data_IF_410700397670
#
_entry.id   IF_410700397670
#
_cell.length_a   1.000
_cell.length_b   1.000
_cell.length_c   1.000
_cell.angle_alpha   90.00
_cell.angle_beta   90.00
_cell.angle_gamma   90.00
#
_symmetry.space_group_name_H-M   'P 1'
#
loop_
_entity.id
_entity.type
_entity.pdbx_description
1 polymer ?
#
# COMPACT_ATOMS: atom_id res chain seq x y z
N UNK A 1 -4.71 -5.69 8.55
CA UNK A 1 -3.45 -6.40 8.75
C UNK A 1 -2.15 -5.73 8.58
N UNK A 2 -2.24 -4.31 8.09
CA UNK A 2 -0.89 -2.99 7.92
C UNK A 2 -0.82 -2.64 9.44
N UNK A 3 -1.85 -2.46 10.10
CA UNK A 3 -1.86 -2.22 11.60
C UNK A 3 -0.78 -3.24 12.06
N UNK A 4 -1.12 -4.40 12.12
CA UNK A 4 -0.39 -5.78 13.03
C UNK A 4 1.26 -5.25 12.20
N UNK A 5 1.14 -4.91 10.98
CA UNK A 5 2.76 -4.88 10.20
C UNK A 5 3.57 -3.98 11.03
N UNK A 6 2.59 -2.88 11.20
CA UNK A 6 2.91 -1.61 11.41
C UNK A 6 3.42 -1.46 13.33
N UNK A 7 2.91 -2.20 14.09
CA UNK A 7 2.68 -2.28 15.28
C UNK A 7 4.37 -3.24 16.08
N UNK A 8 4.21 -4.25 14.88
CA UNK A 8 5.31 -5.25 14.88
C UNK A 8 6.69 -4.67 13.75
N UNK A 9 6.83 -3.93 13.59
CA UNK A 9 7.55 -3.55 12.41
C UNK A 9 8.19 -4.64 11.62
N UNK A 10 7.40 -5.20 10.84
CA UNK A 10 7.82 -6.69 10.33
C UNK A 10 6.83 -6.62 8.84
N UNK A 11 6.89 -6.49 7.88
CA UNK A 11 7.12 -6.82 6.23
C UNK A 11 7.17 -8.78 5.64
N UNK A 12 6.22 -8.73 4.70
CA UNK A 12 5.72 -9.73 3.99
C UNK A 12 5.15 -9.64 2.73
N UNK A 13 4.84 -11.01 2.22
CA UNK A 13 4.02 -10.30 0.47
C UNK A 13 3.07 -11.94 0.47
N UNK A 14 1.81 -11.78 1.72
CA UNK A 14 1.11 -12.26 1.46
C UNK A 14 -0.33 -11.76 0.79
N UNK A 15 -0.06 -10.48 0.31
CA UNK A 15 -1.11 -9.85 -0.59
C UNK A 15 -0.37 -8.70 -1.69
N UNK A 16 -0.70 -8.77 -2.48
CA UNK A 16 0.24 -8.53 -3.65
C UNK A 16 -0.10 -6.83 -3.34
N UNK A 17 1.53 -5.60 -3.83
CA UNK A 17 1.30 -4.79 -3.78
C UNK A 17 1.20 -3.74 -2.21
N UNK A 18 0.84 -4.69 -1.23
CA UNK A 18 0.78 -4.70 0.04
C UNK A 18 1.38 -5.71 1.35
N UNK A 19 2.70 -4.84 1.77
CA UNK A 19 3.69 -5.62 2.69
C UNK A 19 2.96 -6.42 3.61
N UNK A 20 2.30 -6.86 3.68
CA UNK A 20 1.22 -7.65 4.68
C UNK A 20 1.33 -9.10 5.23
N UNK A 21 1.61 -9.76 5.98
CA UNK A 21 1.13 -10.71 6.29
C UNK A 21 -0.20 -11.13 7.26
N UNK A 22 -0.63 -12.24 6.32
CA UNK A 22 -2.05 -12.63 7.13
C UNK A 22 -1.75 -13.22 8.52
N UNK A 23 -2.32 -12.22 9.67
CA UNK A 23 -1.96 -12.43 11.01
C UNK A 23 -2.97 -11.97 11.90
N UNK A 24 -3.23 -12.18 13.25
CA UNK A 24 -4.26 -12.02 14.36
C UNK A 24 -2.83 -11.41 15.26
N UNK A 25 -3.38 -10.44 16.49
CA UNK A 25 -2.76 -10.12 17.79
C UNK A 25 -3.95 -10.05 18.39
N UNK A 26 -3.05 -10.57 19.85
CA UNK A 26 -3.66 -10.37 20.97
C UNK A 26 -2.69 -9.49 21.96
N UNK A 27 -3.29 -8.32 22.59
CA UNK A 27 -2.45 -7.66 23.77
C UNK A 27 -2.91 -7.82 25.06
N UNK A 28 -2.22 -8.12 25.76
CA UNK A 28 -3.17 -7.43 27.26
C UNK A 28 -1.63 -6.48 28.05
N UNK A 29 -1.97 -6.05 29.11
CA UNK A 29 -1.11 -5.49 29.87
C UNK A 29 0.47 -6.41 30.27
N UNK A 30 0.38 -7.67 29.60
CA UNK A 30 1.25 -8.73 30.19
C UNK A 30 2.32 -9.37 29.54
N UNK A 31 1.34 -9.38 27.54
CA UNK A 31 2.10 -10.29 27.13
C UNK A 31 1.24 -9.58 25.83
N UNK A 32 1.93 -10.19 24.18
CA UNK A 32 1.65 -9.48 23.21
C UNK A 32 2.00 -10.54 22.42
N UNK A 33 0.80 -11.28 21.65
CA UNK A 33 0.70 -12.50 21.00
C UNK A 33 0.54 -12.15 19.56
N UNK A 34 1.41 -12.52 18.74
CA UNK A 34 1.04 -12.37 17.12
C UNK A 34 0.67 -14.07 16.61
N UNK A 35 -0.10 -14.35 15.98
CA UNK A 35 -0.66 -15.19 15.19
C UNK A 35 -0.54 -15.58 13.64
N UNK A 36 0.64 -16.10 13.10
CA UNK A 36 1.04 -15.86 11.92
C UNK A 36 1.55 -17.22 11.53
N UNK A 37 1.80 -17.30 9.99
CA UNK A 37 2.28 -18.06 9.12
C UNK A 37 3.96 -18.47 9.85
N UNK A 38 3.88 -19.67 10.89
CA UNK A 38 5.11 -19.66 11.02
C UNK A 38 6.15 -20.04 10.34
N UNK A 39 5.94 -21.03 9.34
CA UNK A 39 6.80 -21.45 8.21
C UNK A 39 7.44 -20.65 7.13
N UNK A 40 6.93 -19.12 7.24
CA UNK A 40 6.91 -17.91 6.55
C UNK A 40 8.25 -16.97 7.47
N UNK A 41 8.11 -17.50 8.25
CA UNK A 41 8.93 -16.59 9.67
C UNK A 41 10.58 -17.12 9.09
N UNK A 42 11.38 -15.92 8.78
CA UNK A 42 12.68 -15.98 8.76
C UNK A 42 13.66 -16.32 10.63
N UNK A 43 14.51 -16.63 10.52
CA UNK A 43 15.45 -16.96 12.21
C UNK A 43 15.44 -15.53 12.19
N UNK A 44 16.23 -14.78 11.80
CA UNK A 44 15.97 -13.09 12.17
C UNK A 44 14.90 -12.26 13.07
N UNK A 45 13.58 -12.80 12.44
CA UNK A 45 12.09 -12.15 12.74
C UNK A 45 11.76 -12.84 14.14
N UNK A 46 12.41 -13.97 14.00
CA UNK A 46 11.61 -15.08 15.10
C UNK A 46 13.16 -14.73 17.13
N UNK A 47 13.85 -14.30 16.19
CA UNK A 47 14.84 -14.02 17.04
C UNK A 47 14.44 -12.19 17.50
N UNK A 48 14.23 -12.08 16.70
CA UNK A 48 13.58 -10.54 16.85
C UNK A 48 12.21 -10.32 18.14
N UNK A 49 11.68 -11.48 17.67
CA UNK A 49 10.42 -11.44 18.76
C UNK A 49 10.57 -12.25 19.86
N UNK A 50 11.62 -12.79 20.07
CA UNK A 50 12.04 -13.38 20.85
C UNK A 50 12.58 -12.23 21.94
N UNK A 51 13.71 -11.44 21.69
CA UNK A 51 14.20 -9.96 22.35
C UNK A 51 13.33 -9.05 22.66
N UNK A 52 12.31 -9.11 22.04
CA UNK A 52 10.60 -8.12 22.84
C UNK A 52 9.63 -8.69 23.04
N UNK A 53 9.98 -9.92 23.89
CA UNK A 53 9.14 -10.81 24.51
C UNK A 53 8.20 -10.87 23.61
N UNK A 54 7.97 -10.70 22.31
CA UNK A 54 6.71 -10.93 21.44
C UNK A 54 6.31 -12.62 21.62
N UNK A 55 5.34 -13.15 21.42
CA UNK A 55 5.11 -14.58 22.01
C UNK A 55 4.38 -14.86 20.33
N UNK A 56 4.82 -16.04 19.72
CA UNK A 56 4.35 -15.93 18.35
C UNK A 56 4.01 -17.62 17.92
N UNK A 57 2.68 -17.68 17.69
CA UNK A 57 1.71 -18.46 17.73
C UNK A 57 1.34 -18.81 16.20
N UNK A 58 1.43 -20.22 15.61
CA UNK A 58 0.64 -20.71 14.74
C UNK A 58 -0.59 -19.70 13.90
N UNK A 59 -0.63 -19.35 12.57
CA UNK A 59 -2.06 -18.95 12.27
C UNK A 59 -4.05 -19.55 12.84
N UNK A 60 -3.24 -20.41 12.90
CA UNK A 60 -4.65 -21.69 13.45
C UNK A 60 -4.58 -21.32 14.89
N UNK A 61 -3.68 -21.00 15.51
CA UNK A 61 -3.76 -21.30 17.32
C UNK A 61 -5.11 -19.75 17.45
N UNK A 62 -5.27 -19.21 16.49
CA UNK A 62 -6.31 -17.78 17.39
C UNK A 62 -7.11 -18.54 17.60
N UNK A 63 -8.12 -19.55 17.33
CA UNK A 63 -9.53 -19.91 17.65
C UNK A 63 -9.08 -20.63 18.98
N UNK A 64 -8.26 -21.75 19.04
CA UNK A 64 -8.11 -22.65 20.70
C UNK A 64 -7.54 -21.16 21.75
N UNK A 65 -6.83 -20.41 21.43
CA UNK A 65 -6.05 -19.30 22.11
C UNK A 65 -7.29 -18.92 22.54
N UNK A 66 -8.28 -18.77 22.12
CA UNK A 66 -9.49 -17.65 22.52
C UNK A 66 -10.15 -18.26 23.38
N UNK A 67 -10.34 -20.09 23.03
CA UNK A 67 -11.41 -20.60 23.97
C UNK A 67 -10.27 -20.57 25.05
N UNK A 68 -9.30 -20.81 25.08
CA UNK A 68 -8.50 -21.26 26.75
C UNK A 68 -8.44 -20.01 27.42
N UNK A 69 -7.60 -18.35 26.91
CA UNK A 69 -6.96 -17.60 27.50
C UNK A 69 -7.87 -17.22 28.62
N UNK A 70 -7.14 -16.38 29.91
CA UNK A 70 -8.25 -16.08 30.69
C UNK A 70 -8.07 -14.40 30.26
N UNK A 71 -9.27 -14.17 30.42
CA UNK A 71 -9.89 -13.10 29.86
C UNK A 71 -10.32 -12.45 31.03
N UNK A 72 -9.87 -10.91 31.33
CA UNK A 72 -9.34 -10.30 32.89
C UNK A 72 -10.05 -8.97 32.57
N UNK A 73 -12.06 -8.17 32.95
CA UNK A 73 -12.09 -7.48 32.43
C UNK A 73 -12.36 -6.99 31.04
N UNK A 74 -12.60 -5.94 30.26
CA UNK A 74 -13.04 -5.99 28.78
C UNK A 74 -12.22 -5.92 27.89
N UNK A 75 -12.80 -6.64 26.75
CA UNK A 75 -12.01 -6.92 25.25
C UNK A 75 -12.22 -5.85 24.80
N UNK A 76 -11.34 -5.26 24.82
CA UNK A 76 -11.52 -4.20 23.16
C UNK A 76 -11.34 -4.59 21.88
N UNK A 77 -12.43 -4.58 21.04
CA UNK A 77 -12.17 -4.55 19.55
C UNK A 77 -12.92 -3.69 18.79
N UNK A 78 -12.64 -3.28 17.47
CA UNK A 78 -13.53 -2.62 16.43
C UNK A 78 -14.49 -3.97 16.53
N UNK A 79 -15.76 -3.63 16.23
CA UNK A 79 -17.08 -4.24 15.29
C UNK A 79 -17.08 -4.11 14.01
N UNK A 80 -16.78 -3.03 13.42
CA UNK A 80 -16.37 -3.11 11.84
C UNK A 80 -15.79 -3.82 11.32
N UNK A 81 -14.22 -4.07 11.85
CA UNK A 81 -13.00 -4.55 11.56
C UNK A 81 -12.80 -6.32 11.92
N UNK A 82 -13.51 -6.17 13.40
CA UNK A 82 -12.99 -7.90 13.86
C UNK A 82 -14.14 -8.44 12.62
N UNK A 83 -13.79 -10.25 12.26
CA UNK A 83 -14.67 -11.13 11.96
C UNK A 83 -15.60 -11.63 12.75
N UNK A 84 -16.26 -11.73 11.82
CA UNK A 84 -17.81 -12.49 13.02
C UNK A 84 -17.25 -13.60 13.83
N UNK A 85 -16.57 -14.85 13.50
CA UNK A 85 -16.05 -15.81 14.02
C UNK A 85 -15.32 -15.02 15.67
N UNK A 86 -14.55 -14.31 15.32
CA UNK A 86 -13.49 -13.66 16.15
C UNK A 86 -14.89 -13.18 17.37
N UNK A 87 -15.76 -11.97 16.71
CA UNK A 87 -16.62 -11.67 17.66
C UNK A 87 -17.48 -12.31 18.51
N UNK A 88 -18.22 -13.33 17.75
CA UNK A 88 -18.52 -14.52 18.27
C UNK A 88 -17.77 -14.92 19.83
N UNK A 89 -16.74 -15.81 19.65
CA UNK A 89 -16.16 -16.28 20.21
C UNK A 89 -15.86 -15.36 21.34
N UNK A 90 -15.15 -14.41 21.17
CA UNK A 90 -14.68 -13.38 22.36
C UNK A 90 -16.15 -13.09 23.19
N UNK A 91 -17.39 -12.80 22.92
CA UNK A 91 -18.50 -12.21 23.47
C UNK A 91 -18.84 -13.25 24.22
N UNK A 92 -18.66 -14.97 23.66
CA UNK A 92 -18.98 -15.69 24.39
C UNK A 92 -17.79 -16.11 25.99
N UNK A 93 -16.91 -15.23 26.15
CA UNK A 93 -15.71 -15.25 27.24
C UNK A 93 -15.64 -14.01 27.97
N UNK A 94 -16.22 -12.72 27.30
CA UNK A 94 -16.10 -11.86 28.75
C UNK A 94 -16.88 -10.77 27.87
N UNK A 95 -16.92 -9.73 28.56
CA UNK A 95 -17.67 -8.38 27.88
C UNK A 95 -16.93 -8.11 26.81
N UNK A 96 -17.45 -7.17 26.05
CA UNK A 96 -16.82 -6.73 24.37
C UNK A 96 -16.88 -5.05 24.79
N UNK A 97 -16.42 -4.45 24.50
CA UNK A 97 -15.81 -3.05 24.58
C UNK A 97 -16.07 -2.99 23.16
N UNK A 98 -17.02 -1.66 22.13
CA UNK A 98 -16.62 -1.60 20.92
C UNK A 98 -15.48 0.26 21.33
N UNK A 99 -14.98 -0.15 20.01
CA UNK A 99 -13.45 0.47 20.47
C UNK A 99 -12.65 0.81 18.80
N UNK A 100 -12.60 2.02 18.60
CA UNK A 100 -11.35 1.92 17.68
C UNK A 100 -9.98 1.71 17.49
N UNK A 101 -9.55 0.79 17.05
CA UNK A 101 -8.49 0.03 16.70
C UNK A 101 -7.32 1.50 17.14
N UNK A 102 -6.59 1.60 18.21
CA UNK A 102 -5.41 2.46 18.67
C UNK A 102 -4.31 2.49 17.63
N UNK A 103 -3.98 1.37 17.53
CA UNK A 103 -3.23 1.67 16.27
C UNK A 103 -3.04 2.25 14.99
N UNK A 104 -4.53 2.59 14.53
CA UNK A 104 -4.75 3.17 13.45
C UNK A 104 -4.38 4.83 13.36
N UNK A 105 -4.57 5.09 14.55
CA UNK A 105 -4.25 6.78 15.13
C UNK A 105 -2.63 6.76 14.95
N UNK A 106 -1.85 5.71 16.05
CA UNK A 106 -0.52 5.72 16.15
C UNK A 106 0.03 5.54 15.28
N UNK A 107 -0.37 4.79 13.90
CA UNK A 107 0.54 4.81 12.90
C UNK A 107 0.11 6.11 11.62
N UNK A 108 -1.21 6.61 11.80
CA UNK A 108 -1.32 8.13 11.06
C UNK A 108 -0.76 8.95 11.44
N UNK A 109 -0.15 9.38 12.77
CA UNK A 109 1.07 10.15 13.31
C UNK A 109 2.40 9.31 13.16
N UNK A 110 2.60 10.20 12.33
CA UNK A 110 4.62 9.44 12.34
C UNK A 110 5.47 10.15 13.09
N UNK A 111 6.60 9.21 13.18
CA UNK A 111 7.39 9.75 14.16
C UNK A 111 8.31 10.43 13.73
N UNK A 112 9.48 10.79 14.13
CA UNK A 112 10.53 11.78 13.53
C UNK A 112 11.19 10.77 12.12
N UNK A 113 11.59 9.17 13.06
CA UNK A 113 12.09 8.81 12.03
C UNK A 113 11.32 7.80 10.69
N UNK A 114 9.86 7.71 10.89
CA UNK A 114 8.98 7.73 9.68
C UNK A 114 8.78 8.81 8.90
N UNK A 115 8.91 10.35 9.15
CA UNK A 115 9.42 11.15 8.58
C UNK A 115 10.33 11.32 7.41
N UNK A 116 11.43 11.33 8.20
CA UNK A 116 12.70 11.34 7.79
C UNK A 116 12.69 9.91 6.27
N UNK A 117 12.34 8.88 6.97
CA UNK A 117 12.49 7.67 5.89
C UNK A 117 11.10 8.47 4.48
N UNK A 118 10.25 8.62 4.99
CA UNK A 118 9.03 8.98 3.86
C UNK A 118 9.74 10.24 2.78
N UNK A 119 10.39 11.32 3.53
CA UNK A 119 10.73 11.90 2.63
C UNK A 119 12.20 11.53 1.88
N UNK A 120 13.20 10.88 2.33
CA UNK A 120 13.60 10.02 1.54
C UNK A 120 13.05 9.15 0.36
N UNK A 121 12.30 8.44 0.57
CA UNK A 121 11.65 7.91 -0.39
C UNK A 121 10.83 8.33 -1.38
N UNK A 122 9.63 9.41 -0.94
CA UNK A 122 9.44 10.67 -1.61
C UNK A 122 10.02 11.02 -2.82
N UNK A 123 11.32 11.54 -2.51
CA UNK A 123 12.22 12.40 -3.26
C UNK A 123 12.71 11.76 -4.68
N UNK A 124 13.67 10.42 -3.46
CA UNK A 124 14.03 9.50 -4.65
C UNK A 124 13.13 8.80 -5.75
N UNK A 125 11.65 8.23 -5.33
CA UNK A 125 10.40 8.12 -6.27
C UNK A 125 10.18 9.35 -7.66
N UNK A 126 9.98 10.59 -6.84
CA UNK A 126 9.56 11.73 -7.52
C UNK A 126 10.96 11.82 -8.87
N UNK A 127 11.99 11.70 -8.17
CA UNK A 127 13.24 11.45 -9.11
C UNK A 127 12.64 10.96 -10.48
N UNK A 128 12.46 9.51 -10.03
CA UNK A 128 12.57 8.46 -11.05
C UNK A 128 10.87 8.77 -11.81
N UNK A 129 9.61 9.29 -11.13
CA UNK A 129 8.98 9.72 -12.17
C UNK A 129 9.29 10.93 -13.05
N UNK A 130 9.73 12.00 -12.78
CA UNK A 130 10.14 13.08 -13.36
C UNK A 130 11.31 12.49 -14.70
N UNK A 131 11.77 12.38 -14.30
CA UNK A 131 12.84 11.40 -15.63
C UNK A 131 11.75 10.30 -15.88
N UNK A 132 10.93 9.70 -15.81
CA UNK A 132 9.83 8.82 -16.58
C UNK A 132 8.99 10.04 -17.66
N UNK A 133 8.91 10.94 -17.21
CA UNK A 133 7.80 11.87 -17.75
C UNK A 133 8.15 12.47 -18.61
N UNK A 134 9.98 13.20 -18.46
CA UNK A 134 10.69 13.70 -19.36
C UNK A 134 10.84 12.89 -20.50
N UNK A 135 11.18 11.66 -20.29
CA UNK A 135 11.47 10.73 -21.08
C UNK A 135 10.32 10.74 -22.12
N UNK A 136 9.32 10.11 -21.69
CA UNK A 136 8.12 9.99 -22.34
C UNK A 136 7.89 11.51 -23.36
N UNK A 137 7.78 12.58 -22.79
CA UNK A 137 8.09 13.59 -23.87
C UNK A 137 9.33 13.50 -24.79
N UNK A 138 10.18 13.38 -24.57
CA UNK A 138 11.04 13.28 -25.52
C UNK A 138 11.04 12.59 -26.55
N UNK A 139 10.60 10.79 -26.93
CA UNK A 139 10.49 9.91 -27.34
C UNK A 139 8.92 9.49 -27.76
N UNK A 140 7.89 10.05 -27.32
CA UNK A 140 6.11 10.12 -28.23
C UNK A 140 6.60 10.77 -29.26
N UNK A 141 5.92 9.94 -30.35
CA UNK A 141 5.93 10.12 -31.62
C UNK A 141 7.32 9.49 -32.58
N UNK A 142 8.27 9.40 -32.03
CA UNK A 142 9.96 9.20 -32.28
C UNK A 142 9.52 7.44 -32.27
N UNK A 143 9.68 6.83 -31.46
CA UNK A 143 9.46 5.28 -31.13
C UNK A 143 7.97 5.30 -31.13
N UNK A 144 7.39 3.27 -31.31
CA UNK A 144 6.35 3.24 -30.69
C UNK A 144 6.57 3.05 -29.21
N UNK A 145 4.82 3.41 -28.73
CA UNK A 145 4.41 3.14 -27.14
C UNK A 145 3.22 2.83 -27.28
N UNK A 146 3.35 1.84 -26.02
CA UNK A 146 2.01 1.71 -25.39
C UNK A 146 1.60 1.94 -23.96
N UNK A 147 0.11 2.33 -23.54
CA UNK A 147 0.07 2.11 -22.20
C UNK A 147 0.65 0.60 -21.27
N UNK A 148 0.36 -0.42 -21.56
CA UNK A 148 1.64 -1.26 -20.73
C UNK A 148 2.87 -1.15 -20.78
N UNK A 149 3.49 -1.12 -22.07
CA UNK A 149 4.93 -1.08 -22.46
C UNK A 149 5.84 0.28 -21.40
N UNK A 150 4.62 1.54 -21.70
CA UNK A 150 5.23 2.42 -20.78
C UNK A 150 5.16 2.23 -19.38
N UNK A 151 4.14 2.10 -19.33
CA UNK A 151 4.07 1.13 -17.82
C UNK A 151 5.05 0.66 -16.79
N UNK A 152 5.25 -1.03 -17.76
CA UNK A 152 6.96 -1.27 -17.36
C UNK A 152 8.16 -0.88 -16.96
N UNK A 153 8.09 0.39 -18.32
CA UNK A 153 9.02 1.30 -17.93
C UNK A 153 9.68 1.96 -16.64
N UNK A 154 8.13 2.53 -16.04
CA UNK A 154 7.75 3.19 -14.99
C UNK A 154 8.26 2.22 -14.26
N UNK A 155 7.62 0.92 -13.92
CA UNK A 155 8.12 0.02 -13.43
C UNK A 155 9.38 -0.38 -12.74
N UNK A 156 10.23 -0.84 -13.60
CA UNK A 156 11.63 -0.52 -13.80
C UNK A 156 12.34 0.41 -13.10
N UNK A 157 12.14 1.52 -13.60
CA UNK A 157 12.86 2.74 -12.64
C UNK A 157 12.68 2.88 -11.42
N UNK A 158 11.62 2.04 -10.93
CA UNK A 158 11.39 2.11 -9.50
C UNK A 158 12.28 0.99 -8.91
N UNK A 159 12.26 -0.18 -9.74
CA UNK A 159 13.01 -1.22 -8.74
C UNK A 159 14.80 -0.65 -9.06
N UNK A 160 14.93 0.10 -9.64
CA UNK A 160 16.50 0.82 -9.25
C UNK A 160 16.67 1.36 -8.12
N UNK A 161 15.50 1.64 -7.52
CA UNK A 161 15.63 2.91 -6.06
C UNK A 161 16.45 1.44 -5.09
N UNK A 162 17.23 1.76 -4.22
CA UNK A 162 17.58 0.84 -3.00
C UNK A 162 16.39 0.76 -2.11
N UNK A 163 16.49 -0.19 -1.96
CA UNK A 163 15.00 -0.68 -0.72
C UNK A 163 13.45 -0.71 -1.51
N UNK A 164 13.65 -0.67 -2.91
CA UNK A 164 12.20 -1.22 -3.34
C UNK A 164 11.42 -2.57 -2.89
N UNK A 165 10.49 -2.15 -2.77
CA UNK A 165 10.14 -4.27 -2.07
C UNK A 165 9.51 -4.33 -3.18
N UNK A 166 8.31 -3.64 -3.31
CA UNK A 166 7.54 -4.01 -4.37
C UNK A 166 6.35 -2.83 -5.19
N UNK A 167 5.68 -3.12 -6.05
CA UNK A 167 4.80 -1.19 -6.33
C UNK A 167 3.87 -1.71 -5.19
N UNK A 168 3.40 -0.04 -4.69
CA UNK A 168 2.17 0.16 -3.96
C UNK A 168 0.63 -0.33 -4.43
N UNK A 169 0.54 -0.49 -5.73
CA UNK A 169 -0.26 -0.91 -6.86
C UNK A 169 -0.16 -1.39 -7.96
N UNK A 170 -1.00 -1.84 -9.14
CA UNK A 170 -0.58 -2.13 -10.17
C UNK A 170 -0.52 -0.41 -11.10
N UNK A 171 0.68 -0.03 -11.66
CA UNK A 171 0.60 0.80 -12.19
C UNK A 171 -0.45 1.51 -13.32
N UNK A 172 -1.31 2.23 -13.22
CA UNK A 172 -2.41 3.11 -14.01
C UNK A 172 -1.54 3.57 -14.97
N UNK A 173 -1.90 3.17 -16.13
CA UNK A 173 -1.04 4.28 -17.47
C UNK A 173 -2.07 4.35 -18.51
N UNK A 174 -2.91 5.52 -18.60
CA UNK A 174 -3.93 5.86 -19.08
C UNK A 174 -4.04 6.77 -20.32
N UNK A 175 -3.99 6.78 -21.32
CA UNK A 175 -4.16 7.38 -22.54
C UNK A 175 -5.46 7.87 -22.95
N UNK A 176 -6.10 8.96 -22.79
CA UNK A 176 -7.53 9.96 -23.56
C UNK A 176 -8.38 8.92 -23.09
N UNK A 177 -9.40 8.11 -23.39
CA UNK A 177 -10.67 7.56 -22.81
C UNK A 177 -9.70 7.22 -22.01
N UNK A 178 -8.99 5.85 -21.53
CA UNK A 178 -9.01 4.83 -20.67
C UNK A 178 -8.63 6.18 -19.25
N UNK A 179 -8.11 6.59 -19.02
CA UNK A 179 -7.84 7.30 -18.05
C UNK A 179 -9.55 7.83 -17.57
N UNK A 180 -10.38 7.54 -17.89
CA UNK A 180 -12.03 7.72 -17.10
C UNK A 180 -12.45 6.89 -16.71
N UNK A 181 -11.59 5.57 -16.54
CA UNK A 181 -11.75 4.51 -15.88
C UNK A 181 -11.05 4.86 -14.57
N UNK A 182 -11.30 4.70 -13.15
CA UNK A 182 -10.64 4.61 -12.30
C UNK A 182 -9.70 2.98 -12.08
N UNK A 183 -9.36 2.73 -11.35
CA UNK A 183 -8.19 1.68 -11.59
C UNK A 183 -8.09 0.77 -13.38
N UNK A 184 -7.98 1.71 -14.16
CA UNK A 184 -7.92 1.25 -15.48
C UNK A 184 -6.50 0.77 -15.40
N UNK A 185 -6.35 -1.19 -15.79
CA UNK A 185 -4.87 -1.61 -15.52
C UNK A 185 -4.98 -2.20 -17.27
N UNK A 186 -3.60 -1.48 -18.04
CA UNK A 186 -3.39 -1.66 -19.22
C UNK A 186 -2.34 -3.35 -18.99
N UNK A 187 -2.58 -4.24 -20.28
CA UNK A 187 -2.47 -5.94 -20.06
C UNK A 187 -1.52 -5.73 -21.80
N UNK A 188 -0.59 -6.88 -21.60
CA UNK A 188 -0.36 -7.29 -23.07
C UNK A 188 -1.71 -7.03 -24.26
N UNK A 189 -2.62 -7.43 -23.92
CA UNK A 189 -3.75 -7.74 -25.01
C UNK A 189 -4.70 -6.41 -25.05
N UNK A 190 -4.65 -6.03 -24.01
CA UNK A 190 -5.54 -4.91 -24.07
C UNK A 190 -4.83 -3.72 -23.50
N UNK A 191 -4.26 -2.78 -24.33
CA UNK A 191 -3.47 -1.43 -24.15
C UNK A 191 -4.06 -0.39 -25.25
N UNK A 192 -3.90 0.27 -25.06
CA UNK A 192 -4.01 1.78 -26.51
C UNK A 192 -2.36 2.14 -26.74
N UNK A 193 -2.20 2.82 -27.82
CA UNK A 193 -0.84 3.02 -28.94
C UNK A 193 -1.26 4.35 -28.04
N UNK A 194 0.23 5.09 -27.84
CA UNK A 194 0.09 6.42 -27.34
C UNK A 194 0.87 7.08 -28.47
N UNK A 195 0.11 8.03 -28.82
CA UNK A 195 0.39 9.49 -29.83
C UNK A 195 0.78 10.69 -29.39
N UNK A 196 1.42 11.15 -29.72
CA UNK A 196 1.89 12.71 -29.83
C UNK A 196 0.82 13.59 -29.66
N UNK A 197 0.23 13.39 -28.90
CA UNK A 197 -1.02 14.08 -28.80
C UNK A 197 -1.78 14.18 -27.62
N UNK A 198 -2.35 14.85 -27.16
CA UNK A 198 -3.77 14.70 -26.56
C UNK A 198 -3.01 14.87 -24.88
N UNK A 199 -4.17 14.20 -23.68
CA UNK A 199 -3.45 13.84 -22.54
C UNK A 199 -3.34 12.33 -22.17
N UNK A 200 -2.19 12.16 -21.39
CA UNK A 200 -1.98 11.06 -20.86
C UNK A 200 -2.07 11.01 -19.02
N UNK A 201 -2.54 10.09 -18.38
CA UNK A 201 -2.69 9.81 -17.30
C UNK A 201 -1.55 8.85 -16.92
N UNK A 202 -0.59 8.66 -15.59
CA UNK A 202 0.15 7.92 -14.98
C UNK A 202 -0.66 7.87 -13.36
N UNK A 203 -0.74 7.19 -12.70
CA UNK A 203 -0.78 7.06 -11.67
C UNK A 203 0.04 5.43 -10.80
N UNK A 204 0.85 5.96 -10.16
CA UNK A 204 1.88 5.05 -9.85
C UNK A 204 2.52 5.18 -8.37
N UNK A 205 3.01 4.31 -7.85
CA UNK A 205 3.85 4.20 -6.60
C UNK A 205 4.57 2.87 -6.05
N UNK A 206 5.61 2.91 -5.12
CA UNK A 206 5.91 2.06 -4.46
C UNK A 206 6.28 1.71 -3.04
N UNK A 207 6.24 0.31 -2.61
CA UNK A 207 6.34 -0.03 -1.39
C UNK A 207 8.18 0.11 -0.90
N UNK A 208 8.67 0.45 -0.08
CA UNK A 208 9.94 0.65 0.20
C UNK A 208 10.26 0.41 1.47
N UNK A 209 11.28 -0.12 1.78
CA UNK A 209 11.53 -0.13 3.41
C UNK A 209 11.26 0.83 4.60
N UNK A 210 11.48 1.94 3.82
CA UNK A 210 10.92 3.01 5.20
C UNK A 210 9.52 4.17 4.57
N UNK A 211 9.19 3.46 3.88
CA UNK A 211 7.74 4.25 3.22
C UNK A 211 7.14 3.48 2.29
N UNK A 212 5.98 4.25 1.84
CA UNK A 212 4.87 3.87 0.44
C UNK A 212 4.82 5.05 -0.58
N UNK A 213 4.57 5.28 -1.33
CA UNK A 213 4.65 6.47 -2.34
C UNK A 213 2.89 6.12 -3.39
N UNK A 214 2.35 7.23 -3.80
CA UNK A 214 1.24 6.89 -4.46
C UNK A 214 1.02 8.31 -5.17
N UNK A 215 1.59 8.69 -6.24
CA UNK A 215 1.46 9.55 -7.54
C UNK A 215 0.95 9.52 -8.40
N UNK A 216 -0.21 10.55 -8.69
CA UNK A 216 -0.99 10.56 -9.69
C UNK A 216 -0.16 12.18 -10.92
N UNK A 217 -0.11 11.56 -11.97
CA UNK A 217 -0.06 13.05 -12.78
C UNK A 217 -0.49 12.76 -13.99
N UNK A 218 -1.30 14.34 -14.42
CA UNK A 218 -1.50 14.21 -15.81
C UNK A 218 -1.00 15.00 -16.75
N UNK A 219 -0.41 14.52 -17.72
CA UNK A 219 0.41 15.32 -18.88
C UNK A 219 -0.27 15.39 -20.38
N UNK A 220 0.04 16.83 -21.08
CA UNK A 220 -0.15 16.57 -22.59
C UNK A 220 1.40 15.91 -23.22
N UNK A 221 0.71 15.06 -24.27
CA UNK A 221 2.23 14.63 -24.68
C UNK A 221 2.03 15.17 -26.03
N UNK A 222 1.46 16.34 -26.43
CA UNK A 222 1.55 17.13 -27.91
C UNK A 222 0.08 18.22 -27.90
N UNK A 223 -0.61 18.63 -29.15
CA UNK A 223 -1.76 19.37 -29.00
C UNK A 223 -2.76 18.60 -28.47
N UNK A 224 -3.64 19.62 -27.30
CA UNK A 224 -4.46 19.61 -26.84
C UNK A 224 -5.66 20.51 -26.97
N UNK A 225 -6.89 20.51 -27.03
CA UNK A 225 -8.26 20.94 -27.74
C UNK A 225 -8.41 21.99 -26.63
N UNK A 226 -9.44 22.72 -27.12
CA UNK A 226 -9.61 24.12 -25.77
C UNK A 226 -10.73 23.24 -24.96
N UNK A 227 -11.51 22.46 -25.38
CA UNK A 227 -12.31 21.16 -24.07
C UNK A 227 -11.32 20.80 -23.40
N UNK A 228 -10.44 20.13 -23.85
CA UNK A 228 -9.29 19.44 -22.81
C UNK A 228 -9.04 20.48 -21.45
N UNK A 229 -8.29 21.36 -22.26
CA UNK A 229 -7.73 22.50 -21.02
C UNK A 229 -8.74 23.10 -20.53
N UNK A 230 -9.94 23.64 -20.56
CA UNK A 230 -11.38 23.82 -19.96
C UNK A 230 -11.68 22.74 -18.84
N UNK A 231 -11.67 21.46 -19.41
CA UNK A 231 -11.98 20.52 -18.17
C UNK A 231 -10.50 20.09 -17.06
N UNK A 232 -9.60 20.28 -17.79
CA UNK A 232 -8.29 19.99 -16.86
C UNK A 232 -8.34 21.38 -15.71
N UNK A 233 -8.44 22.51 -16.41
CA UNK A 233 -8.73 23.74 -15.30
C UNK A 233 -9.68 23.61 -14.27
N UNK A 234 -10.99 23.14 -14.72
CA UNK A 234 -12.02 22.94 -13.82
C UNK A 234 -11.53 22.34 -12.48
N UNK A 235 -10.71 21.00 -13.34
CA UNK A 235 -10.49 19.99 -12.07
C UNK A 235 -10.07 19.83 -11.31
N UNK A 236 -8.31 21.20 -11.67
CA UNK A 236 -7.42 21.46 -10.83
C UNK A 236 -8.07 22.41 -10.06
N UNK A 237 -9.20 23.77 -10.21
CA UNK A 237 -9.62 24.31 -9.52
C UNK A 237 -9.97 23.84 -7.75
N UNK A 238 -10.86 22.42 -8.33
CA UNK A 238 -11.97 21.72 -7.41
C UNK A 238 -10.83 21.36 -6.78
N UNK A 239 -9.60 21.08 -6.76
CA UNK A 239 -8.59 20.19 -5.96
C UNK A 239 -8.36 21.17 -4.91
N UNK A 240 -8.16 22.32 -5.14
CA UNK A 240 -7.37 23.90 -4.78
C UNK A 240 -8.46 24.48 -4.15
N UNK A 241 -9.52 23.86 -3.76
CA UNK A 241 -10.15 24.64 -2.66
C UNK A 241 -10.75 23.93 -1.87
#
# INVERSE_FOLDING_TARGET
LDDIMWLYNIRANDVDCNPVALSYTFISENEAVIFIQKEALTDEVIQYFDKYGIVCKDYTEIVPFIKEVKLTGKVGISFHEVNYLLYKLLGQRGELKDMENPTTLFKAVKNSVELENLRKYYLLDSVKLTKFLFWMKQNVGKIPMDEYSVALKLDSMRAEIDGFFELSFPTISAYKENAAMMHYSATETDKKNIEAEGLYLVDSGGQYVGGTTDVTRTIALGPVTDTMKKHFSKTACGMLR
#
